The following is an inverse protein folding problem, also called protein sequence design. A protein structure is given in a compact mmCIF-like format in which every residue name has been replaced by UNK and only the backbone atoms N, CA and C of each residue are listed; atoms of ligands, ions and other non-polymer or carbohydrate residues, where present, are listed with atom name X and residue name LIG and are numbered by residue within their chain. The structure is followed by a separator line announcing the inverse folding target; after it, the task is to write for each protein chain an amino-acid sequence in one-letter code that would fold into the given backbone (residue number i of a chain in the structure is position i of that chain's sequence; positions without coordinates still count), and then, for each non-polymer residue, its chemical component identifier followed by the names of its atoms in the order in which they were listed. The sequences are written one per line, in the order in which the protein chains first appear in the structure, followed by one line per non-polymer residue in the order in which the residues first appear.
data_IF_314966462300
#
_entry.id   IF_314966462300
#
_cell.length_a   1.000
_cell.length_b   1.000
_cell.length_c   1.000
_cell.angle_alpha   90.00
_cell.angle_beta   90.00
_cell.angle_gamma   90.00
#
_symmetry.space_group_name_H-M   'P 1'
#
loop_
_entity.id
_entity.type
_entity.pdbx_description
1 polymer ?
#
# COMPACT_ATOMS: atom_id res chain seq x y z
N UNK A 1 3.06 22.77 -7.61
CA UNK A 1 3.90 21.50 -7.93
C UNK A 1 4.34 21.14 -5.92
N UNK A 2 4.97 22.17 -5.61
CA UNK A 2 5.78 21.49 -3.98
C UNK A 2 5.12 20.68 -3.17
N UNK A 3 3.49 21.29 -2.96
CA UNK A 3 2.58 21.02 -2.41
C UNK A 3 2.44 19.21 -2.70
N UNK A 4 2.33 18.79 -4.02
CA UNK A 4 1.67 17.65 -4.02
C UNK A 4 2.93 17.00 -3.92
N UNK A 5 3.94 16.94 -4.23
CA UNK A 5 5.24 16.05 -3.81
C UNK A 5 5.50 15.89 -2.31
N UNK A 6 5.55 16.80 -1.63
CA UNK A 6 5.13 16.77 -0.28
C UNK A 6 4.72 16.05 0.34
N UNK A 7 2.89 16.15 0.25
CA UNK A 7 2.13 15.48 -0.02
C UNK A 7 2.35 13.82 -0.25
N UNK A 8 3.11 13.31 -1.21
CA UNK A 8 3.07 12.09 -1.98
C UNK A 8 4.32 11.37 -0.91
N UNK A 9 5.63 12.35 -0.78
CA UNK A 9 6.44 11.72 0.24
C UNK A 9 6.15 11.51 1.60
N UNK A 10 5.17 12.28 2.20
CA UNK A 10 4.76 12.23 3.95
C UNK A 10 3.64 10.91 3.68
N UNK A 11 3.11 10.40 2.52
CA UNK A 11 2.07 9.14 2.72
C UNK A 11 2.80 7.88 2.75
N UNK A 12 4.07 8.17 1.57
CA UNK A 12 5.18 7.32 1.66
C UNK A 12 5.63 7.05 2.48
N UNK A 13 5.89 7.73 3.65
CA UNK A 13 6.78 7.80 4.86
C UNK A 13 5.73 7.27 5.52
N UNK A 14 5.01 7.44 6.08
CA UNK A 14 3.93 6.79 7.07
C UNK A 14 3.58 5.13 6.35
N UNK A 15 3.55 5.12 5.39
CA UNK A 15 3.32 3.49 4.91
C UNK A 15 4.70 2.81 5.33
N UNK A 16 5.65 3.24 4.51
CA UNK A 16 7.04 2.58 5.22
C UNK A 16 7.49 2.67 6.60
N UNK A 17 7.01 3.41 7.10
CA UNK A 17 7.50 3.52 8.47
C UNK A 17 6.41 2.60 9.14
N UNK A 18 5.45 2.05 9.11
CA UNK A 18 4.06 1.38 9.47
C UNK A 18 4.72 -0.33 9.02
N UNK A 19 5.04 -0.72 7.94
CA UNK A 19 5.83 -1.50 7.19
C UNK A 19 6.72 -1.71 8.12
N UNK A 20 7.77 -1.03 7.91
CA UNK A 20 9.11 -1.76 9.01
C UNK A 20 8.76 -2.14 10.08
N UNK A 21 7.46 -1.12 11.47
CA UNK A 21 7.54 -1.55 12.07
C UNK A 21 6.73 -3.44 12.75
N UNK A 22 6.24 -3.52 11.39
CA UNK A 22 5.37 -4.69 11.36
C UNK A 22 6.20 -5.85 10.48
N UNK A 23 7.28 -5.31 10.44
CA UNK A 23 8.51 -6.31 10.16
C UNK A 23 8.68 -6.48 11.20
N UNK A 24 9.52 -5.46 12.21
CA UNK A 24 10.57 -5.64 13.40
C UNK A 24 9.67 -6.47 14.20
N UNK A 25 7.99 -6.30 14.56
CA UNK A 25 7.16 -6.89 14.97
C UNK A 25 6.96 -8.48 15.11
N UNK A 26 7.82 -8.97 13.63
CA UNK A 26 8.08 -10.37 12.82
C UNK A 26 6.41 -10.65 12.71
N UNK A 27 5.31 -9.60 12.38
CA UNK A 27 4.04 -10.25 12.14
C UNK A 27 4.07 -10.64 10.66
N UNK A 28 4.83 -9.98 9.85
CA UNK A 28 4.94 -11.22 8.84
C UNK A 28 5.76 -12.50 8.42
N UNK A 29 6.80 -12.84 9.15
CA UNK A 29 7.56 -13.71 9.27
C UNK A 29 7.27 -14.52 10.19
N UNK A 30 7.15 -14.68 11.88
CA UNK A 30 6.51 -15.46 12.42
C UNK A 30 5.39 -15.71 13.28
N UNK A 31 4.57 -16.89 12.74
CA UNK A 31 3.09 -17.07 13.00
C UNK A 31 2.84 -16.78 14.74
N UNK A 32 3.59 -17.58 15.27
CA UNK A 32 3.81 -16.92 17.01
C UNK A 32 3.32 -15.71 17.52
N UNK A 33 4.13 -14.81 16.47
CA UNK A 33 4.68 -13.17 16.88
C UNK A 33 3.70 -12.59 16.62
N UNK A 34 3.00 -12.86 15.14
CA UNK A 34 1.73 -12.38 14.43
C UNK A 34 0.50 -12.36 15.59
N UNK A 35 0.37 -14.21 15.89
CA UNK A 35 -0.76 -14.60 17.21
C UNK A 35 -0.53 -13.43 18.54
N UNK A 36 0.52 -13.42 18.83
CA UNK A 36 0.36 -12.69 20.15
C UNK A 36 0.78 -11.01 20.14
N UNK A 37 0.91 -10.98 18.83
CA UNK A 37 0.45 -9.47 18.74
C UNK A 37 -0.71 -9.17 18.44
N UNK A 38 -1.47 -10.06 17.99
CA UNK A 38 -2.94 -9.59 17.42
C UNK A 38 -3.73 -10.16 19.02
N UNK A 39 -2.97 -11.34 19.89
CA UNK A 39 -3.85 -11.26 21.44
C UNK A 39 -4.33 -10.17 22.10
N UNK A 40 -2.75 -9.22 21.93
CA UNK A 40 -2.69 -8.11 22.90
C UNK A 40 -3.26 -7.17 22.65
N UNK A 41 -3.54 -7.06 21.35
CA UNK A 41 -4.50 -6.06 20.00
C UNK A 41 -5.89 -6.20 21.15
N UNK A 42 -6.57 -7.41 20.89
CA UNK A 42 -7.67 -8.58 21.25
C UNK A 42 -7.78 -8.08 23.09
N UNK A 43 -6.89 -8.18 23.81
CA UNK A 43 -7.49 -7.49 25.09
C UNK A 43 -7.15 -6.52 25.69
N UNK A 44 -6.95 -5.93 24.84
CA UNK A 44 -6.75 -4.26 25.25
C UNK A 44 -8.33 -3.22 24.21
N UNK A 45 -8.37 -3.87 23.17
CA UNK A 45 -9.89 -3.19 22.55
C UNK A 45 -10.94 -4.04 23.44
N UNK A 46 -11.56 -3.64 24.10
CA UNK A 46 -12.48 -4.61 24.45
C UNK A 46 -13.77 -4.16 23.37
N UNK A 47 -13.00 -5.76 22.78
CA UNK A 47 -14.21 -5.89 21.39
C UNK A 47 -15.91 -6.02 21.71
N UNK A 48 -16.94 -5.06 22.26
CA UNK A 48 -17.96 -4.99 22.35
C UNK A 48 -18.94 -5.82 21.56
N UNK A 49 -19.85 -6.50 22.00
CA UNK A 49 -20.58 -7.45 21.19
C UNK A 49 -21.36 -7.06 20.34
N UNK A 50 -21.57 -5.74 20.07
CA UNK A 50 -21.70 -4.96 18.79
C UNK A 50 -20.81 -4.95 17.38
N UNK A 51 -19.69 -4.82 17.94
CA UNK A 51 -18.66 -5.06 16.75
C UNK A 51 -18.28 -6.48 16.59
N UNK A 52 -18.30 -7.50 17.27
CA UNK A 52 -18.62 -8.90 16.89
C UNK A 52 -19.41 -9.15 15.69
N UNK A 53 -20.31 -8.69 15.99
CA UNK A 53 -21.69 -8.90 14.92
C UNK A 53 -21.63 -8.18 13.58
N UNK A 54 -20.96 -7.26 13.74
CA UNK A 54 -20.42 -6.37 12.19
C UNK A 54 -19.44 -7.49 11.41
N UNK A 55 -18.40 -8.85 12.27
CA UNK A 55 -17.85 -9.19 11.53
C UNK A 55 -18.25 -10.09 10.71
N UNK A 56 -17.55 -9.68 8.73
CA UNK A 56 -18.11 -10.23 7.60
C UNK A 56 -17.39 -12.11 8.43
N UNK A 57 -18.34 -13.15 7.78
CA UNK A 57 -17.99 -14.14 7.91
C UNK A 57 -17.14 -14.63 7.16
N UNK A 58 -16.08 -15.77 7.80
CA UNK A 58 -14.98 -16.05 7.52
C UNK A 58 -14.87 -16.30 5.50
N UNK A 59 -16.58 -17.00 5.14
CA UNK A 59 -16.42 -16.89 3.61
C UNK A 59 -16.55 -15.43 2.82
N UNK A 60 -16.98 -14.92 3.52
CA UNK A 60 -16.82 -13.34 2.89
C UNK A 60 -15.69 -12.37 2.83
N UNK A 61 -14.84 -12.66 4.04
CA UNK A 61 -13.59 -12.32 4.23
C UNK A 61 -12.83 -13.17 2.98
N UNK A 62 -12.77 -14.35 3.14
CA UNK A 62 -12.09 -15.66 2.29
C UNK A 62 -12.10 -15.06 0.54
N UNK A 63 -13.45 -14.86 0.42
CA UNK A 63 -13.59 -14.23 -0.80
C UNK A 63 -13.18 -12.84 -1.25
N UNK A 64 -13.28 -12.02 -0.29
CA UNK A 64 -12.65 -10.50 0.00
C UNK A 64 -11.20 -10.34 -0.56
N UNK A 65 -10.53 -11.46 0.75
CA UNK A 65 -9.39 -11.75 0.58
C UNK A 65 -8.46 -11.79 -1.11
N UNK A 66 -8.95 -13.29 -1.44
CA UNK A 66 -8.99 -13.22 -2.78
C UNK A 66 -9.08 -12.64 -3.44
N UNK A 67 -10.27 -11.90 -3.93
CA UNK A 67 -10.49 -10.87 -4.74
C UNK A 67 -9.29 -9.36 -5.01
N UNK A 68 -9.63 -8.97 -3.83
CA UNK A 68 -7.96 -7.94 -3.95
C UNK A 68 -6.32 -8.25 -4.16
N UNK A 69 -6.39 -9.81 -3.42
CA UNK A 69 -4.92 -10.21 -3.39
C UNK A 69 -4.81 -10.18 -5.67
N UNK A 70 -5.86 -10.88 -6.19
CA UNK A 70 -5.70 -11.05 -7.97
C UNK A 70 -5.66 -9.88 -7.94
N UNK A 71 -6.65 -8.85 -7.47
CA UNK A 71 -6.54 -7.32 -8.08
C UNK A 71 -5.65 -6.72 -7.85
N UNK A 72 -4.80 -6.44 -6.60
CA UNK A 72 -3.80 -6.55 -6.39
C UNK A 72 -2.33 -6.86 -7.27
N UNK A 73 -2.33 -8.21 -7.44
CA UNK A 73 -1.31 -8.69 -8.22
C UNK A 73 -1.55 -8.39 -9.92
N UNK A 74 -3.03 -7.84 -10.27
CA UNK A 74 -2.97 -7.63 -11.44
C UNK A 74 -2.90 -6.16 -11.73
N UNK A 75 -3.05 -5.24 -10.82
CA UNK A 75 -2.57 -4.10 -10.46
C UNK A 75 -0.81 -3.28 -10.92
N UNK A 76 0.03 -4.29 -9.97
CA UNK A 76 1.14 -4.29 -10.01
C UNK A 76 1.55 -4.70 -11.74
N UNK A 77 1.15 -5.89 -11.95
CA UNK A 77 1.72 -6.27 -13.16
C UNK A 77 1.68 -5.18 -13.95
N UNK A 78 -0.14 -4.94 -14.46
CA UNK A 78 -0.04 -4.11 -15.74
C UNK A 78 0.99 -2.58 -15.51
N UNK A 79 0.86 -2.19 -13.87
CA UNK A 79 1.72 -0.89 -14.01
C UNK A 79 3.13 -0.91 -14.31
N UNK A 80 3.54 -2.18 -14.10
CA UNK A 80 4.73 -2.63 -14.39
C UNK A 80 4.68 -2.30 -16.08
N UNK A 81 4.28 -3.36 -16.73
CA UNK A 81 3.64 -3.50 -17.89
C UNK A 81 4.30 -1.98 -18.58
N UNK A 82 3.03 -0.92 -18.10
CA UNK A 82 2.92 0.19 -18.71
C UNK A 82 4.01 1.11 -18.09
N UNK A 83 5.22 0.93 -17.44
CA UNK A 83 5.92 1.33 -17.04
C UNK A 83 6.65 2.12 -18.13
N UNK A 84 7.67 1.24 -19.33
CA UNK A 84 8.37 1.74 -19.98
C UNK A 84 7.72 2.50 -21.09
N UNK A 85 6.76 3.02 -21.29
CA UNK A 85 6.01 3.67 -22.16
C UNK A 85 5.37 5.01 -21.60
N UNK A 86 5.52 5.07 -19.97
CA UNK A 86 4.83 6.03 -19.19
C UNK A 86 6.33 6.66 -18.79
N UNK A 87 7.31 6.08 -18.64
CA UNK A 87 8.72 6.75 -18.25
C UNK A 87 9.38 7.45 -19.97
N UNK A 88 9.01 6.35 -21.08
CA UNK A 88 9.21 7.26 -22.36
C UNK A 88 8.95 8.68 -22.47
N UNK A 89 7.27 8.70 -22.13
CA UNK A 89 6.73 9.73 -22.43
C UNK A 89 7.00 11.03 -21.16
N UNK A 90 7.52 10.81 -20.36
CA UNK A 90 8.18 11.51 -19.28
C UNK A 90 9.41 12.13 -19.89
N UNK A 91 10.22 11.36 -20.07
CA UNK A 91 11.71 11.34 -20.93
C UNK A 91 11.48 12.29 -22.15
N UNK A 92 10.54 12.25 -23.18
CA UNK A 92 10.31 12.88 -24.06
C UNK A 92 9.56 14.26 -23.70
N UNK A 93 8.56 14.68 -22.61
CA UNK A 93 8.28 15.91 -22.11
C UNK A 93 9.43 16.53 -21.74
N UNK A 94 10.13 15.64 -20.83
CA UNK A 94 11.43 16.82 -20.31
C UNK A 94 12.44 17.50 -21.38
N UNK A 95 12.45 16.76 -22.22
CA UNK A 95 13.57 16.79 -23.58
C UNK A 95 12.96 17.70 -24.48
N UNK A 96 11.68 17.91 -24.66
CA UNK A 96 10.70 19.07 -25.21
C UNK A 96 11.13 20.03 -24.58
N UNK A 97 10.83 19.80 -23.04
CA UNK A 97 10.70 21.33 -22.09
C UNK A 97 11.51 22.00 -22.42
N UNK A 98 13.07 20.99 -22.18
CA UNK A 98 14.51 21.47 -22.17
C UNK A 98 14.95 22.34 -23.70
N UNK A 99 14.07 21.91 -24.53
CA UNK A 99 14.96 22.14 -25.91
C UNK A 99 13.78 23.48 -26.53
N UNK A 100 12.94 23.74 -25.96
CA UNK A 100 11.43 25.40 -26.12
C UNK A 100 12.34 26.22 -25.23
N UNK A 101 13.05 25.85 -23.85
CA UNK A 101 13.11 26.38 -23.20
C UNK A 101 14.69 27.62 -23.09
N UNK A 102 15.60 26.40 -24.06
CA UNK A 102 16.98 27.15 -24.89
C UNK A 102 16.67 27.07 -26.40
N UNK A 103 15.92 27.55 -26.95
CA UNK A 103 15.41 28.70 -28.15
C UNK A 103 14.99 30.29 -28.04
N UNK A 104 14.85 30.51 -26.62
CA UNK A 104 14.08 31.62 -26.22
C UNK A 104 15.70 32.45 -26.16
#
# INVERSE_FOLDING_TARGET
MAASIVKGLGKVAIVGGALYVTVDQGIWSESKKASSALDRITTKVMLTDDYLKQVPSVSQTSKLMKRSWNSGVQTVCSAVADSPQKVSNWTGQIISSVMDSGNK
#
